data_IF_169893612832
#
_entry.id   IF_169893612832
#
_cell.length_a   1.000
_cell.length_b   1.000
_cell.length_c   1.000
_cell.angle_alpha   90.00
_cell.angle_beta   90.00
_cell.angle_gamma   90.00
#
_symmetry.space_group_name_H-M   'P 1'
#
loop_
_entity.id
_entity.type
_entity.pdbx_description
1 polymer ?
#
# COMPACT_ATOMS: atom_id res chain seq x y z
N UNK A 1 2.04 8.96 12.19
CA UNK A 1 3.03 7.96 12.22
C UNK A 1 3.46 7.67 10.52
N UNK A 2 4.50 7.13 9.72
CA UNK A 2 5.07 6.90 9.09
C UNK A 2 4.24 5.23 8.56
N UNK A 3 3.72 5.06 7.50
CA UNK A 3 2.66 3.31 7.68
C UNK A 3 2.99 2.99 5.86
N UNK A 4 2.79 1.80 6.03
CA UNK A 4 2.67 1.14 4.39
C UNK A 4 2.12 -0.31 4.83
N UNK A 5 0.98 0.02 4.30
CA UNK A 5 -0.07 -1.46 3.94
C UNK A 5 0.25 -1.80 2.87
N UNK A 6 0.39 -3.31 3.09
CA UNK A 6 0.91 -4.04 1.90
C UNK A 6 -0.40 -5.06 1.49
N UNK A 7 -0.31 -5.54 0.39
CA UNK A 7 -1.82 -6.20 -0.17
C UNK A 7 -0.60 -7.31 -0.95
N UNK A 8 -1.11 -8.56 -0.61
CA UNK A 8 -0.94 -9.50 -1.33
C UNK A 8 0.81 -9.50 -1.62
N UNK A 9 1.65 -9.44 -1.08
CA UNK A 9 3.23 -8.97 -0.88
C UNK A 9 3.77 -10.80 -0.34
N UNK A 10 4.11 -11.43 -1.89
CA UNK A 10 5.15 -12.51 -1.78
C UNK A 10 6.11 -12.61 -0.34
N UNK A 11 6.14 -13.69 0.19
CA UNK A 11 7.06 -14.01 1.66
C UNK A 11 8.11 -13.09 1.63
N UNK A 12 9.02 -13.63 0.84
CA UNK A 12 10.41 -13.03 0.67
C UNK A 12 10.38 -11.61 0.40
N UNK A 13 9.46 -10.76 -0.20
CA UNK A 13 9.49 -9.26 -0.25
C UNK A 13 9.14 -8.55 0.86
N UNK A 14 8.10 -9.78 1.27
CA UNK A 14 7.26 -8.93 2.51
C UNK A 14 8.16 -9.26 3.96
N UNK A 15 9.01 -9.90 3.79
CA UNK A 15 10.13 -9.76 4.80
C UNK A 15 11.01 -8.85 5.28
N UNK A 16 11.64 -8.66 3.65
CA UNK A 16 12.66 -7.55 3.21
C UNK A 16 12.31 -5.75 3.69
N UNK A 17 10.82 -6.31 3.24
CA UNK A 17 9.83 -4.69 3.05
C UNK A 17 9.72 -4.24 4.73
N UNK A 18 9.54 -5.45 5.73
CA UNK A 18 9.36 -5.28 6.78
C UNK A 18 10.68 -5.23 7.54
N UNK A 19 11.61 -5.57 7.00
CA UNK A 19 13.25 -5.19 7.63
C UNK A 19 13.39 -3.61 7.25
N UNK A 20 13.15 -3.25 6.23
CA UNK A 20 13.35 -1.85 6.00
C UNK A 20 12.69 -0.79 6.52
N UNK A 21 11.22 -1.20 7.02
CA UNK A 21 10.71 -0.26 7.74
C UNK A 21 11.20 -0.07 8.85
N UNK A 22 11.39 -1.41 9.57
CA UNK A 22 11.74 -1.35 10.86
C UNK A 22 13.33 -0.47 10.82
N UNK A 23 13.89 -0.79 10.15
CA UNK A 23 15.27 0.04 9.85
C UNK A 23 14.91 1.49 9.77
N UNK A 24 13.81 1.95 9.05
CA UNK A 24 13.56 3.32 8.69
C UNK A 24 12.57 3.78 9.54
N UNK A 25 12.17 3.10 10.72
CA UNK A 25 11.09 3.25 11.71
C UNK A 25 9.31 3.77 11.14
N UNK A 26 9.81 3.13 10.27
CA UNK A 26 7.93 2.94 9.58
C UNK A 26 7.25 1.78 9.91
N UNK A 27 5.87 1.96 10.19
CA UNK A 27 5.10 0.77 10.72
C UNK A 27 4.94 0.03 9.46
N UNK A 28 4.93 -1.29 9.19
CA UNK A 28 4.64 -2.21 8.45
C UNK A 28 3.37 -2.58 8.72
N UNK A 29 2.41 -2.76 7.83
CA UNK A 29 1.14 -3.42 8.16
C UNK A 29 0.82 -4.39 7.38
N UNK A 30 0.81 -5.95 7.26
CA UNK A 30 0.17 -6.82 6.08
C UNK A 30 -1.78 -6.67 5.98
N UNK A 31 -2.13 -6.02 4.95
CA UNK A 31 -3.89 -6.18 5.04
C UNK A 31 -4.63 -7.46 4.56
N UNK A 32 -5.53 -7.90 5.31
CA UNK A 32 -5.87 -9.04 5.13
C UNK A 32 -7.07 -9.03 4.11
N UNK A 33 -7.16 -10.34 3.30
CA UNK A 33 -8.22 -10.25 2.36
C UNK A 33 -9.60 -9.62 3.06
N UNK A 34 -10.10 -10.11 4.18
CA UNK A 34 -11.52 -9.96 4.65
C UNK A 34 -11.12 -8.26 4.63
N UNK A 35 -10.29 -7.14 4.64
CA UNK A 35 -10.65 -5.91 5.14
C UNK A 35 -10.39 -4.81 3.40
N UNK A 36 -10.21 -5.73 2.59
CA UNK A 36 -9.89 -4.94 1.30
C UNK A 36 -10.93 -4.09 0.79
N UNK A 37 -12.07 -4.80 1.58
CA UNK A 37 -13.28 -3.57 1.22
C UNK A 37 -13.58 -2.51 2.28
N UNK A 38 -12.66 -2.61 3.08
CA UNK A 38 -12.81 -1.30 3.96
C UNK A 38 -12.15 0.12 3.44
N UNK A 39 -12.31 1.29 4.24
CA UNK A 39 -11.63 2.22 3.59
C UNK A 39 -9.89 2.12 3.97
N UNK A 40 -9.44 3.47 2.95
CA UNK A 40 -8.26 3.11 3.50
C UNK A 40 -7.98 4.03 4.84
N UNK A 41 -8.71 4.83 4.97
CA UNK A 41 -8.61 5.95 6.49
C UNK A 41 -8.96 5.19 7.44
N UNK A 42 -9.95 4.07 7.63
CA UNK A 42 -10.43 2.78 8.09
C UNK A 42 -9.29 2.10 8.57
N UNK A 43 -8.27 1.56 7.58
CA UNK A 43 -7.16 0.66 7.89
C UNK A 43 -6.37 1.79 8.75
N UNK A 44 -6.05 2.97 8.27
CA UNK A 44 -4.87 3.49 8.98
C UNK A 44 -5.60 3.93 10.19
N UNK A 45 -6.72 3.90 11.14
CA UNK A 45 -7.15 4.27 11.99
C UNK A 45 -7.47 5.95 11.98
N UNK A 46 -7.38 6.11 11.15
CA UNK A 46 -7.91 7.82 10.84
C UNK A 46 -9.65 7.85 10.50
N UNK A 47 -10.93 6.70 10.45
CA UNK A 47 -11.83 6.75 10.43
C UNK A 47 -12.67 5.31 11.22
N UNK A 48 -13.54 5.49 11.69
CA UNK A 48 -13.86 4.41 12.71
C UNK A 48 -15.36 3.42 11.74
N UNK A 49 -15.50 3.49 10.49
CA UNK A 49 -16.52 3.13 9.42
C UNK A 49 -16.12 1.72 8.64
N UNK A 50 -16.01 0.93 10.13
CA UNK A 50 -15.74 -0.68 9.56
C UNK A 50 -16.19 -1.22 8.68
N UNK A 51 -17.28 -0.97 7.48
CA UNK A 51 -18.28 -1.01 6.38
C UNK A 51 -17.09 -2.17 5.45
N UNK A 52 -17.20 -3.25 5.04
CA UNK A 52 -16.40 -4.06 4.24
C UNK A 52 -17.75 -3.90 2.69
N UNK A 53 -17.26 -3.02 1.84
CA UNK A 53 -18.30 -3.42 0.51
C UNK A 53 -17.36 -4.40 -0.43
N UNK A 54 -18.74 -5.19 -0.85
CA UNK A 54 -19.00 -6.58 -1.32
C UNK A 54 -18.35 -6.52 -1.97
N UNK A 55 -18.00 -7.77 -2.67
CA UNK A 55 -16.88 -8.46 -4.09
C UNK A 55 -15.30 -7.89 -4.07
N UNK A 56 -14.92 -7.07 -2.70
CA UNK A 56 -13.89 -6.99 -2.90
C UNK A 56 -12.45 -7.83 -2.34
N UNK A 57 -12.36 -7.77 -3.80
CA UNK A 57 -10.94 -8.62 -4.11
C UNK A 57 -9.84 -8.83 -4.89
N UNK A 58 -8.96 -8.75 -4.88
CA UNK A 58 -7.69 -8.51 -5.97
C UNK A 58 -6.44 -9.83 -5.50
N UNK A 59 -5.71 -10.28 -6.72
CA UNK A 59 -4.78 -10.97 -6.20
C UNK A 59 -3.41 -10.07 -6.55
N UNK A 60 -3.07 -8.92 -6.67
CA UNK A 60 -2.19 -8.38 -7.38
C UNK A 60 -1.30 -7.69 -6.00
N UNK A 61 -0.03 -7.62 -6.02
CA UNK A 61 0.80 -6.90 -5.06
C UNK A 61 0.83 -5.16 -4.76
N UNK A 62 0.32 -4.86 -3.93
CA UNK A 62 0.15 -3.31 -3.86
C UNK A 62 1.04 -2.88 -2.70
N UNK A 63 1.54 -1.72 -2.78
CA UNK A 63 2.02 -1.04 -1.31
C UNK A 63 1.47 0.45 -1.35
N UNK A 64 0.70 1.04 -0.14
CA UNK A 64 0.04 1.98 0.48
C UNK A 64 0.89 2.69 1.00
N UNK A 65 1.25 4.15 0.70
CA UNK A 65 2.18 4.61 1.23
C UNK A 65 1.68 5.87 2.08
N UNK A 66 1.81 5.83 3.69
CA UNK A 66 0.82 6.74 4.43
C UNK A 66 2.16 7.48 5.17
N UNK A 67 1.75 9.01 5.28
CA UNK A 67 2.60 9.97 6.01
C UNK A 67 3.99 9.81 5.95
N UNK A 68 4.50 10.06 4.28
CA UNK A 68 5.82 9.68 4.08
C UNK A 68 6.20 11.32 3.78
N UNK A 69 6.94 11.62 4.80
CA UNK A 69 7.52 13.20 5.10
C UNK A 69 9.07 13.46 4.15
N UNK A 70 9.33 14.47 3.53
CA UNK A 70 10.89 14.99 3.37
C UNK A 70 11.17 13.75 2.50
N UNK A 71 12.52 13.27 2.67
CA UNK A 71 13.77 12.51 1.73
C UNK A 71 12.65 10.80 1.99
N UNK A 72 12.82 10.74 2.92
CA UNK A 72 11.91 9.04 3.32
C UNK A 72 11.59 8.70 2.25
N UNK A 73 10.28 9.02 1.37
CA UNK A 73 9.92 8.66 0.62
C UNK A 73 10.87 7.68 -0.48
N UNK A 74 11.62 8.73 -0.94
CA UNK A 74 12.85 8.47 -1.76
C UNK A 74 13.61 7.71 -1.41
N UNK A 75 14.05 7.56 0.11
CA UNK A 75 15.03 6.61 0.65
C UNK A 75 14.46 5.16 0.22
N UNK A 76 13.13 5.19 0.78
CA UNK A 76 12.12 3.96 1.07
C UNK A 76 12.41 3.16 -0.27
N UNK A 77 11.76 4.68 -1.53
CA UNK A 77 11.76 3.81 -2.81
C UNK A 77 13.50 3.13 -3.52
N UNK A 78 14.20 4.10 -3.13
CA UNK A 78 15.21 3.57 -3.33
C UNK A 78 15.47 2.25 -3.15
N UNK A 79 15.51 1.84 -1.64
CA UNK A 79 16.14 0.97 -0.57
C UNK A 79 15.87 -0.70 -1.54
N UNK A 80 14.19 -0.17 -2.21
CA UNK A 80 13.35 -1.09 -2.35
C UNK A 80 14.14 -1.88 -3.90
N UNK A 81 14.46 -0.82 -4.84
CA UNK A 81 15.36 -1.14 -5.75
C UNK A 81 16.61 -1.66 -5.48
N UNK A 82 17.72 -1.14 -4.80
CA UNK A 82 18.59 -1.47 -4.28
C UNK A 82 18.51 -3.05 -3.45
N UNK A 83 17.49 -3.68 -2.82
CA UNK A 83 17.35 -5.06 -2.61
C UNK A 83 16.65 -5.81 -3.45
N UNK A 84 16.28 -5.25 -4.82
CA UNK A 84 15.42 -5.84 -5.39
C UNK A 84 14.33 -6.67 -5.28
N UNK A 85 13.40 -5.50 -4.39
CA UNK A 85 12.58 -5.84 -3.89
C UNK A 85 11.50 -5.12 -4.98
N UNK A 86 10.92 -5.74 -5.82
CA UNK A 86 10.02 -4.59 -6.76
C UNK A 86 8.44 -5.40 -7.11
N UNK A 87 7.87 -4.25 -6.81
CA UNK A 87 6.32 -4.35 -5.98
C UNK A 87 5.55 -3.02 -7.32
N UNK A 88 4.90 -4.06 -8.19
CA UNK A 88 4.88 -2.88 -9.49
C UNK A 88 3.93 -1.80 -9.11
N UNK A 89 2.60 -2.06 -8.34
CA UNK A 89 1.69 -0.85 -7.99
C UNK A 89 2.01 -0.71 -6.14
N UNK A 90 2.30 0.75 -6.83
CA UNK A 90 2.74 1.63 -5.31
C UNK A 90 1.76 2.75 -5.34
N UNK A 91 1.32 3.31 -4.11
CA UNK A 91 0.40 4.87 -4.34
C UNK A 91 0.90 5.46 -2.99
N UNK A 92 1.19 6.70 -3.23
CA UNK A 92 1.09 7.86 -1.97
C UNK A 92 -0.20 8.01 -1.49
N UNK A 93 -0.54 8.08 -0.30
CA UNK A 93 -1.91 8.73 0.27
C UNK A 93 -2.13 10.28 -0.17
N UNK A 94 -3.02 10.67 -0.84
CA UNK A 94 -3.67 12.09 -1.00
C UNK A 94 -5.10 12.18 -0.19
N UNK A 95 -5.46 13.32 -0.38
CA UNK A 95 -6.66 13.57 0.35
C UNK A 95 -7.73 13.21 -0.54
N UNK A 96 -7.48 13.04 -2.10
CA UNK A 96 -7.90 12.06 -3.32
C UNK A 96 -8.66 10.56 -2.95
N UNK A 97 -7.54 10.18 -2.46
CA UNK A 97 -7.82 8.87 -2.55
C UNK A 97 -7.41 8.02 -1.49
N UNK A 98 -7.17 8.81 0.25
CA UNK A 98 -7.80 8.20 1.48
C UNK A 98 -8.88 7.67 1.69
N UNK A 99 -9.75 8.35 1.13
CA UNK A 99 -11.39 7.22 1.21
C UNK A 99 -11.78 6.60 0.38
N UNK A 100 -10.72 5.99 -0.98
CA UNK A 100 -11.08 5.00 -1.08
C UNK A 100 -11.33 3.44 -0.53
N UNK A 101 -11.37 2.34 -0.83
CA UNK A 101 -11.39 1.10 -0.61
C UNK A 101 -10.00 0.74 -0.93
N UNK A 102 -9.55 -0.55 -0.74
CA UNK A 102 -7.89 -1.09 -1.01
C UNK A 102 -8.94 -1.31 -2.78
N UNK A 103 -9.75 -1.72 -2.80
CA UNK A 103 -10.05 -2.46 -3.78
C UNK A 103 -10.10 -1.54 -5.12
N UNK A 104 -10.90 -0.57 -4.93
CA UNK A 104 -11.31 1.07 -5.40
C UNK A 104 -9.67 1.47 -5.78
N UNK A 105 -8.88 1.79 -4.84
CA UNK A 105 -7.54 2.52 -5.49
C UNK A 105 -6.36 1.27 -6.54
N UNK A 106 -6.83 -0.16 -6.07
CA UNK A 106 -5.87 -1.21 -6.40
C UNK A 106 -6.71 -0.67 -8.39
N UNK A 107 -7.91 -0.89 -8.66
CA UNK A 107 -8.45 -0.61 -9.72
C UNK A 107 -7.47 0.53 -10.54
N UNK A 108 -8.20 1.60 -10.00
CA UNK A 108 -7.21 3.18 -10.53
C UNK A 108 -5.81 2.87 -10.80
N UNK A 109 -4.91 2.26 -10.21
CA UNK A 109 -3.64 2.11 -9.97
C UNK A 109 -3.43 0.72 -11.26
N UNK A 110 -4.58 0.08 -11.60
CA UNK A 110 -4.32 -0.89 -12.51
C UNK A 110 -4.46 -0.18 -13.78
N UNK A 111 -5.87 0.61 -14.10
CA UNK A 111 -6.12 1.62 -15.30
C UNK A 111 -4.72 2.34 -15.51
N UNK A 112 -4.34 2.97 -14.52
CA UNK A 112 -3.21 3.92 -14.99
C UNK A 112 -2.05 3.37 -15.66
N UNK A 113 -1.38 2.22 -14.96
CA UNK A 113 -0.64 1.28 -15.01
C UNK A 113 -0.74 1.14 -16.68
N UNK A 114 -2.21 0.69 -16.78
CA UNK A 114 -2.48 -0.21 -18.68
C UNK A 114 -2.50 1.11 -19.14
N UNK A 115 -2.44 2.42 -18.92
CA UNK A 115 -2.66 3.74 -19.84
C UNK A 115 -1.27 4.03 -20.07
N UNK A 116 -0.39 3.94 -18.99
CA UNK A 116 1.32 4.13 -19.48
C UNK A 116 1.76 3.30 -20.32
N UNK A 117 1.77 1.81 -20.35
CA UNK A 117 1.85 0.42 -20.66
C UNK A 117 1.38 0.10 -22.07
N UNK A 118 -0.09 0.73 -22.37
CA UNK A 118 -0.70 0.34 -23.13
C UNK A 118 -0.54 1.67 -24.35
#
# INVERSE_FOLDING_TARGET
MTEVLMYNIEQEKRIKIKLLCRKLNINAREVEKSEFGMKLSTLLGLDDDKTVAPDSDFDGEMLYLSNFYGATLNIFLNQLKKQNTPVALKAVQTDSNIGYTSCELYRELCEEHKMMNG
#
